data_IF_814017801665
#
_entry.id   IF_814017801665
#
_cell.length_a   1.000
_cell.length_b   1.000
_cell.length_c   1.000
_cell.angle_alpha   90.00
_cell.angle_beta   90.00
_cell.angle_gamma   90.00
#
_symmetry.space_group_name_H-M   'P 1'
#
loop_
_entity.id
_entity.type
_entity.pdbx_description
1 polymer ?
#
# COMPACT_ATOMS: atom_id res chain seq x y z
N UNK A 1 1.13 5.82 4.41
CA UNK A 1 1.31 5.96 5.88
C UNK A 1 1.75 4.72 6.26
N UNK A 2 2.69 4.43 7.21
CA UNK A 2 3.18 3.64 8.37
C UNK A 2 2.28 3.65 9.24
N UNK A 3 1.21 2.60 9.24
CA UNK A 3 0.42 2.35 10.37
C UNK A 3 0.54 1.30 11.63
N UNK A 4 1.64 0.95 10.97
CA UNK A 4 2.22 -0.06 12.25
C UNK A 4 1.31 -1.07 12.84
N UNK A 5 0.65 -1.71 11.57
CA UNK A 5 -0.53 -2.95 12.12
C UNK A 5 0.26 -4.13 11.92
N UNK A 6 -0.59 -4.99 12.69
CA UNK A 6 -0.07 -6.35 13.02
C UNK A 6 -0.97 -7.52 12.47
N UNK A 7 -0.03 -8.49 11.94
CA UNK A 7 -1.12 -9.93 12.18
C UNK A 7 -1.79 -10.52 13.18
N UNK A 8 -1.30 -10.10 14.11
CA UNK A 8 -2.96 -10.58 15.11
C UNK A 8 -2.84 -9.26 16.10
N UNK A 9 -4.19 -8.74 16.45
CA UNK A 9 -4.11 -7.70 17.34
C UNK A 9 -3.70 -7.99 18.56
N UNK A 10 -3.22 -7.03 19.31
CA UNK A 10 -3.08 -6.98 20.92
C UNK A 10 -3.70 -6.13 21.99
N UNK A 11 -3.65 -5.98 23.12
CA UNK A 11 -3.16 -4.95 23.84
C UNK A 11 -2.11 -3.52 23.43
N UNK A 12 -1.43 -4.66 23.16
CA UNK A 12 -0.07 -3.43 21.97
C UNK A 12 0.06 -2.96 21.24
N UNK A 13 -1.02 -3.68 20.22
CA UNK A 13 -0.13 -3.95 18.79
C UNK A 13 -1.95 -3.66 17.86
N UNK A 14 -2.12 -2.75 16.93
CA UNK A 14 -2.85 -2.67 15.72
C UNK A 14 -3.58 -3.75 15.31
N UNK A 15 -4.27 -4.20 15.06
CA UNK A 15 -4.70 -5.48 13.75
C UNK A 15 -4.69 -4.68 12.65
N UNK A 16 -4.29 -5.45 11.34
CA UNK A 16 -4.44 -5.45 10.01
C UNK A 16 -5.83 -5.23 9.80
N UNK A 17 -6.89 -5.29 10.26
CA UNK A 17 -8.27 -5.49 10.25
C UNK A 17 -8.93 -4.54 10.90
N UNK A 18 -8.80 -4.45 12.12
CA UNK A 18 -8.66 -3.48 13.50
C UNK A 18 -8.50 -1.81 12.01
N UNK A 19 -7.41 -1.90 12.33
CA UNK A 19 -7.26 -0.34 10.97
C UNK A 19 -8.13 -0.54 9.59
N UNK A 20 -8.14 -1.16 8.94
CA UNK A 20 -8.96 -1.48 7.73
C UNK A 20 -10.41 -0.78 7.98
N UNK A 21 -11.17 -1.68 9.30
CA UNK A 21 -12.44 -0.83 9.93
C UNK A 21 -12.38 0.54 9.85
N UNK A 22 -11.39 0.71 10.60
CA UNK A 22 -11.22 1.92 11.84
C UNK A 22 -10.96 3.10 10.43
N UNK A 23 -10.86 3.05 9.32
CA UNK A 23 -10.23 3.66 8.09
C UNK A 23 -11.94 4.26 7.40
N UNK A 24 -12.30 2.79 7.19
CA UNK A 24 -13.40 2.07 6.23
C UNK A 24 -14.92 2.94 7.29
N UNK A 25 -15.22 2.95 8.62
CA UNK A 25 -15.58 3.84 9.23
C UNK A 25 -15.83 5.81 9.02
N UNK A 26 -14.69 5.91 8.36
CA UNK A 26 -14.51 7.18 7.68
C UNK A 26 -14.76 7.26 6.08
N UNK A 27 -15.41 6.75 5.99
CA UNK A 27 -15.65 6.57 4.22
C UNK A 27 -14.09 6.49 3.46
N UNK A 28 -13.26 6.24 3.84
CA UNK A 28 -11.99 5.76 3.12
C UNK A 28 -11.49 4.24 2.97
N UNK A 29 -10.88 4.32 2.07
CA UNK A 29 -10.16 2.69 1.83
C UNK A 29 -8.91 2.85 1.44
N UNK A 30 -8.31 1.24 1.03
CA UNK A 30 -6.80 1.75 0.19
C UNK A 30 -6.47 0.77 -0.55
N UNK A 31 -5.84 0.97 -1.04
CA UNK A 31 -4.86 0.14 -2.30
C UNK A 31 -4.73 -1.42 -2.09
N UNK A 32 -5.18 -1.87 -0.41
CA UNK A 32 -5.12 -3.56 0.11
C UNK A 32 -6.51 -3.72 0.17
N UNK A 33 -7.87 -3.16 -0.44
CA UNK A 33 -9.15 -3.00 -0.48
C UNK A 33 -9.77 -3.18 1.18
N UNK A 34 -10.82 -3.62 0.93
CA UNK A 34 -11.93 -3.80 2.61
C UNK A 34 -11.55 -4.40 3.66
N UNK A 35 -10.88 -5.45 2.64
CA UNK A 35 -10.60 -7.37 3.51
C UNK A 35 -9.13 -7.05 2.65
N UNK A 36 -8.43 -6.25 3.03
CA UNK A 36 -6.88 -6.72 3.22
C UNK A 36 -6.52 -8.05 3.89
N UNK A 37 -5.16 -8.98 3.08
CA UNK A 37 -5.02 -10.07 3.48
C UNK A 37 -3.29 -9.63 4.62
N UNK A 38 -3.32 -10.10 5.62
CA UNK A 38 -2.34 -9.72 6.75
C UNK A 38 -1.23 -10.32 6.63
N UNK A 39 -0.77 -11.14 5.12
CA UNK A 39 0.38 -12.37 4.23
C UNK A 39 0.70 -11.08 3.89
N UNK A 40 -0.17 -10.03 3.11
CA UNK A 40 0.90 -9.35 2.26
C UNK A 40 1.57 -8.53 3.20
N UNK A 41 2.49 -8.96 3.93
CA UNK A 41 3.53 -8.17 4.19
C UNK A 41 4.15 -7.26 3.64
N UNK A 42 4.85 -6.08 4.30
CA UNK A 42 5.62 -4.63 3.57
C UNK A 42 7.08 -4.94 4.87
N UNK A 43 7.01 -5.72 5.72
CA UNK A 43 8.26 -5.89 6.24
C UNK A 43 8.41 -7.12 6.45
N UNK A 44 10.02 -7.39 6.43
CA UNK A 44 10.37 -9.01 6.87
C UNK A 44 12.08 -8.39 6.86
N UNK A 45 11.91 -7.54 8.30
CA UNK A 45 13.55 -7.21 9.35
C UNK A 45 13.77 -8.11 10.52
N UNK A 46 14.90 -8.98 9.54
CA UNK A 46 15.24 -9.86 10.77
C UNK A 46 16.57 -8.55 11.91
N UNK A 47 16.86 -8.14 12.55
CA UNK A 47 17.88 -8.08 13.42
C UNK A 47 19.19 -8.72 13.49
N UNK A 48 20.16 -8.52 12.81
CA UNK A 48 21.38 -9.14 12.68
C UNK A 48 22.54 -8.51 13.80
N UNK A 49 23.52 -9.06 14.33
CA UNK A 49 24.58 -8.58 15.18
C UNK A 49 25.00 -6.99 14.76
N UNK A 50 25.02 -6.51 13.62
CA UNK A 50 25.94 -5.30 12.57
C UNK A 50 24.77 -4.23 13.25
N UNK A 51 23.68 -4.55 14.09
CA UNK A 51 22.62 -3.24 13.89
C UNK A 51 22.70 -2.61 15.50
N UNK A 52 22.49 -1.63 15.99
CA UNK A 52 23.09 -1.03 17.32
C UNK A 52 22.04 -1.53 18.38
N UNK A 53 20.62 -2.76 18.19
CA UNK A 53 20.09 -3.12 19.14
C UNK A 53 20.35 -4.76 18.95
N UNK A 54 21.52 -4.76 19.37
CA UNK A 54 21.80 -6.67 19.69
C UNK A 54 21.05 -7.36 20.38
N UNK A 55 20.28 -6.98 21.40
CA UNK A 55 19.45 -7.44 22.24
C UNK A 55 18.42 -8.31 21.38
N UNK A 56 18.01 -7.88 20.44
CA UNK A 56 16.96 -8.72 19.50
C UNK A 56 17.34 -9.23 18.14
N UNK A 57 19.27 -9.94 18.09
CA UNK A 57 19.58 -10.22 17.51
C UNK A 57 19.36 -11.50 17.03
N UNK A 58 19.08 -11.83 15.80
CA UNK A 58 18.30 -13.28 15.60
C UNK A 58 19.57 -14.02 14.71
N UNK A 59 19.71 -15.14 14.54
CA UNK A 59 20.21 -16.21 13.79
C UNK A 59 20.22 -16.79 12.40
N UNK A 60 21.00 -16.12 11.82
CA UNK A 60 20.72 -16.41 10.45
C UNK A 60 19.85 -17.27 9.58
N UNK A 61 20.05 -18.79 10.28
CA UNK A 61 18.89 -19.37 10.19
C UNK A 61 17.57 -19.55 10.50
N UNK A 62 17.23 -18.58 11.51
CA UNK A 62 15.92 -18.28 12.34
C UNK A 62 15.76 -16.38 11.26
N UNK A 63 15.92 -16.21 10.61
CA UNK A 63 15.91 -14.40 10.28
C UNK A 63 14.45 -14.12 9.68
N UNK A 64 14.08 -15.21 8.35
CA UNK A 64 12.72 -15.85 8.32
C UNK A 64 11.96 -15.70 9.74
N UNK A 65 12.02 -16.52 10.49
CA UNK A 65 10.78 -17.07 11.34
C UNK A 65 11.04 -16.25 12.74
N UNK A 66 12.05 -15.30 12.50
CA UNK A 66 12.18 -14.36 13.91
C UNK A 66 12.32 -12.94 12.96
N UNK A 67 11.69 -13.06 12.03
CA UNK A 67 11.94 -11.55 11.42
C UNK A 67 10.54 -10.96 11.64
N UNK A 68 10.51 -9.56 11.73
CA UNK A 68 9.64 -8.90 12.23
C UNK A 68 8.67 -9.16 10.71
N UNK A 69 7.22 -9.66 10.80
CA UNK A 69 6.63 -9.82 9.24
C UNK A 69 5.01 -9.25 9.42
N UNK A 70 4.97 -7.78 9.21
CA UNK A 70 3.57 -7.43 9.23
C UNK A 70 3.16 -6.46 7.70
N UNK A 71 2.10 -6.18 7.30
CA UNK A 71 1.65 -5.25 6.73
C UNK A 71 2.08 -4.45 7.53
N UNK A 72 2.13 -3.13 6.80
CA UNK A 72 2.22 -1.84 7.90
C UNK A 72 2.32 -0.82 7.04
N UNK A 73 2.31 -1.04 5.64
CA UNK A 73 2.77 0.32 4.71
C UNK A 73 1.00 0.56 3.79
N UNK A 74 0.77 1.58 4.09
CA UNK A 74 -0.87 1.96 3.50
C UNK A 74 -0.73 2.76 2.81
N UNK A 75 -1.83 2.99 1.70
CA UNK A 75 -1.60 4.30 0.96
C UNK A 75 -3.79 4.13 0.70
N UNK A 76 -4.37 4.71 1.42
CA UNK A 76 -5.52 5.21 1.73
C UNK A 76 -5.92 6.56 1.32
N UNK A 77 -7.07 6.56 0.59
CA UNK A 77 -7.89 7.51 -0.35
C UNK A 77 -9.22 7.35 0.64
N UNK A 78 -9.99 8.52 -0.13
CA UNK A 78 -11.64 8.37 0.09
C UNK A 78 -12.31 7.44 -1.13
N UNK A 79 -13.32 6.67 -0.51
CA UNK A 79 -13.74 5.69 -1.79
C UNK A 79 -14.87 6.26 -2.33
N UNK A 80 -15.06 7.62 -1.73
CA UNK A 80 -15.64 7.92 -2.87
C UNK A 80 -15.58 9.29 -3.91
N UNK A 81 -14.01 8.58 -4.11
CA UNK A 81 -13.63 10.08 -4.97
C UNK A 81 -12.34 9.12 -5.99
N UNK A 82 -11.84 7.63 -5.75
CA UNK A 82 -10.61 7.12 -5.98
C UNK A 82 -10.73 5.80 -6.19
N UNK A 83 -10.64 4.89 -6.86
CA UNK A 83 -10.33 3.41 -6.77
C UNK A 83 -8.82 2.96 -7.13
N UNK A 84 -8.32 1.68 -6.60
CA UNK A 84 -7.21 1.37 -6.50
C UNK A 84 -7.01 0.30 -7.00
N UNK A 85 -5.56 0.36 -8.60
CA UNK A 85 -5.74 -0.89 -9.12
C UNK A 85 -4.29 -1.11 -9.28
N UNK A 86 -3.61 -2.32 -9.90
CA UNK A 86 -2.06 -2.47 -10.29
C UNK A 86 -1.78 -2.62 -8.59
N UNK A 87 -2.51 -2.84 -7.27
CA UNK A 87 -1.13 -2.87 -6.14
C UNK A 87 0.11 -3.56 -6.10
N UNK A 88 0.94 -3.56 -6.25
CA UNK A 88 2.08 -4.12 -5.80
C UNK A 88 3.19 -3.43 -4.57
N UNK A 89 4.05 -4.65 -4.39
CA UNK A 89 4.94 -4.68 -3.20
C UNK A 89 6.46 -4.52 -4.16
N UNK A 90 7.44 -4.40 -3.35
CA UNK A 90 8.79 -4.09 -4.35
C UNK A 90 10.03 -4.32 -2.97
N UNK A 91 10.57 -5.36 -3.04
CA UNK A 91 11.61 -5.21 -1.62
C UNK A 91 13.31 -5.75 -2.59
N UNK A 92 13.26 -5.30 -3.87
CA UNK A 92 14.28 -5.44 -4.37
C UNK A 92 14.27 -4.24 -5.35
N UNK A 93 13.79 -3.14 -5.37
CA UNK A 93 14.50 -1.93 -6.38
C UNK A 93 13.85 -2.41 -7.93
N UNK A 94 12.84 -3.17 -8.00
CA UNK A 94 13.07 -4.34 -9.30
C UNK A 94 11.81 -3.99 -9.60
N UNK A 95 10.77 -3.58 -9.06
CA UNK A 95 9.57 -3.85 -9.22
C UNK A 95 8.91 -5.38 -9.01
N UNK A 96 9.46 -6.26 -7.93
CA UNK A 96 9.15 -7.45 -7.62
C UNK A 96 9.34 -7.51 -6.10
N UNK A 97 8.47 -8.28 -5.74
CA UNK A 97 8.33 -9.22 -4.42
C UNK A 97 9.12 -10.84 -4.59
N UNK A 98 10.15 -10.54 -3.76
CA UNK A 98 10.55 -11.36 -2.70
C UNK A 98 10.19 -12.01 -1.66
N UNK A 99 8.95 -13.38 -1.39
CA UNK A 99 8.60 -13.35 -0.30
C UNK A 99 9.79 -14.41 0.64
N UNK A 100 9.56 -13.43 1.36
CA UNK A 100 10.98 -14.21 2.73
C UNK A 100 11.94 -13.44 2.99
N UNK A 101 12.50 -12.68 1.84
CA UNK A 101 13.81 -11.82 1.57
C UNK A 101 13.60 -10.97 3.11
N UNK A 102 14.69 -11.50 3.39
CA UNK A 102 14.98 -10.31 4.52
C UNK A 102 15.53 -8.69 4.12
N UNK A 103 15.21 -7.32 4.35
CA UNK A 103 15.56 -6.68 4.34
C UNK A 103 15.86 -5.50 5.04
N UNK A 104 16.58 -4.57 5.19
CA UNK A 104 17.67 -4.08 4.16
C UNK A 104 18.73 -4.93 3.69
N UNK A 105 19.36 -4.83 2.35
CA UNK A 105 20.23 -5.37 1.82
C UNK A 105 21.37 -4.68 1.22
N UNK A 106 22.22 -5.18 1.26
CA UNK A 106 23.22 -4.35 0.63
C UNK A 106 22.65 -3.61 -1.15
N UNK A 107 21.69 -3.95 -1.64
CA UNK A 107 21.04 -3.37 -3.01
C UNK A 107 19.46 -3.13 -3.13
N UNK A 108 18.63 -3.39 -1.49
CA UNK A 108 17.65 -2.13 -1.41
C UNK A 108 17.88 -1.85 0.28
N UNK A 109 17.66 -0.12 0.30
CA UNK A 109 17.98 0.41 1.36
C UNK A 109 16.88 0.56 2.84
N UNK A 110 16.00 -0.32 2.48
CA UNK A 110 15.43 0.08 3.17
C UNK A 110 14.72 -1.27 4.51
N UNK A 111 14.01 -0.99 5.40
CA UNK A 111 13.38 -1.97 6.15
C UNK A 111 11.84 -1.95 6.19
N UNK A 112 11.35 -1.65 5.44
CA UNK A 112 10.14 -1.87 4.67
C UNK A 112 10.16 -1.74 3.09
N UNK A 113 8.74 -2.41 2.63
CA UNK A 113 8.81 -2.49 0.70
C UNK A 113 8.12 -1.59 0.33
N UNK A 114 8.57 -0.70 -0.77
CA UNK A 114 7.68 0.05 -1.44
C UNK A 114 6.36 -1.07 -1.62
N UNK A 115 5.19 0.31 -1.57
CA UNK A 115 4.14 0.19 -1.99
C UNK A 115 3.66 1.23 -3.16
N UNK A 116 3.21 0.69 -3.93
CA UNK A 116 2.68 0.76 -5.35
C UNK A 116 1.48 0.47 -5.69
N UNK A 117 0.54 1.39 -6.02
CA UNK A 117 -0.86 1.28 -7.22
C UNK A 117 -1.59 2.36 -8.20
N UNK A 118 -2.01 2.00 -8.61
CA UNK A 118 -2.75 2.84 -9.41
C UNK A 118 -4.18 3.38 -9.13
N UNK A 119 -4.28 5.26 -8.82
CA UNK A 119 -5.38 5.41 -8.70
C UNK A 119 -6.16 5.74 -9.56
N UNK A 120 -7.46 5.74 -9.41
CA UNK A 120 -8.01 6.22 -10.83
C UNK A 120 -9.24 7.03 -10.05
N UNK A 121 -10.68 8.11 -10.63
CA UNK A 121 -11.42 8.43 -10.03
C UNK A 121 -12.39 7.70 -10.59
N UNK A 122 -13.12 7.78 -9.17
CA UNK A 122 -14.58 7.30 -9.66
C UNK A 122 -15.91 7.65 -10.28
N UNK A 123 -16.10 7.06 -11.65
CA UNK A 123 -17.34 7.21 -12.38
C UNK A 123 -18.27 7.63 -12.06
N UNK A 124 -19.48 8.50 -11.41
CA UNK A 124 -20.29 8.60 -10.85
C UNK A 124 -21.25 8.40 -12.14
N UNK A 125 -22.04 7.41 -12.47
CA UNK A 125 -23.15 7.46 -13.72
C UNK A 125 -23.85 8.71 -12.62
N UNK A 126 -24.19 9.26 -13.71
CA UNK A 126 -25.36 10.46 -13.40
C UNK A 126 -26.87 9.59 -13.56
N UNK A 127 -27.53 9.51 -12.77
CA UNK A 127 -28.57 8.53 -12.80
C UNK A 127 -29.36 10.15 -13.38
N UNK A 128 -29.33 10.20 -14.83
CA UNK A 128 -30.60 10.57 -15.80
C UNK A 128 -31.80 9.42 -15.57
N UNK A 129 -32.58 10.15 -15.39
CA UNK A 129 -34.11 9.66 -14.81
C UNK A 129 -34.73 9.51 -16.24
N UNK A 130 -35.05 7.58 -16.88
CA UNK A 130 -35.84 7.46 -17.83
C UNK A 130 -36.27 8.68 -18.41
N UNK A 131 -36.11 9.49 -19.04
CA UNK A 131 -36.94 10.66 -20.04
C UNK A 131 -36.19 11.00 -20.97
N UNK A 132 -36.27 10.22 -22.14
CA UNK A 132 -36.68 10.34 -24.00
C UNK A 132 -34.84 10.99 -24.51
N UNK A 133 -34.88 10.30 -25.45
CA UNK A 133 -34.10 10.54 -26.32
C UNK A 133 -33.46 12.01 -26.77
N UNK A 134 -32.19 12.37 -26.73
CA UNK A 134 -31.95 13.35 -27.94
C UNK A 134 -30.35 13.41 -27.58
N UNK A 135 -29.99 13.48 -29.38
CA UNK A 135 -28.39 13.54 -29.90
C UNK A 135 -27.63 14.50 -29.35
N UNK A 136 -26.51 14.53 -28.54
CA UNK A 136 -25.43 14.93 -28.04
C UNK A 136 -24.47 14.76 -27.57
N UNK A 137 -23.53 15.17 -28.29
CA UNK A 137 -22.45 14.73 -28.87
C UNK A 137 -21.81 15.55 -27.12
N UNK A 138 -21.09 14.45 -26.10
CA UNK A 138 -20.41 15.26 -25.29
C UNK A 138 -19.26 15.30 -25.30
N UNK A 139 -18.43 16.48 -25.64
CA UNK A 139 -17.39 16.75 -26.00
C UNK A 139 -16.77 16.81 -24.64
N UNK A 140 -15.73 16.07 -24.35
CA UNK A 140 -14.96 16.03 -23.33
C UNK A 140 -13.45 16.51 -23.33
N UNK A 141 -13.80 18.01 -22.52
CA UNK A 141 -12.44 18.80 -23.19
C UNK A 141 -11.19 18.53 -22.19
N UNK A 142 -10.58 17.79 -22.74
CA UNK A 142 -9.17 17.27 -22.23
C UNK A 142 -8.36 18.58 -22.43
N UNK A 143 -8.07 19.38 -21.22
CA UNK A 143 -7.04 20.37 -20.90
C UNK A 143 -5.78 19.71 -21.33
N UNK A 144 -4.58 19.93 -21.81
CA UNK A 144 -3.87 18.95 -22.18
C UNK A 144 -2.80 19.95 -21.74
N UNK A 145 -2.30 20.28 -20.17
CA UNK A 145 -1.10 20.29 -19.46
C UNK A 145 0.05 20.16 -20.12
N UNK A 146 0.56 21.27 -21.31
CA UNK A 146 1.78 20.97 -21.61
C UNK A 146 3.09 21.02 -20.79
N UNK A 147 4.10 20.16 -21.06
CA UNK A 147 4.82 20.32 -19.95
C UNK A 147 5.94 20.95 -19.59
N UNK A 148 6.32 21.30 -18.69
CA UNK A 148 7.44 22.82 -18.63
C UNK A 148 8.27 22.20 -18.52
N UNK A 149 9.24 22.81 -19.65
CA UNK A 149 10.70 22.15 -19.79
C UNK A 149 11.67 23.20 -18.49
N UNK A 150 12.44 22.33 -17.83
CA UNK A 150 12.92 22.78 -16.63
C UNK A 150 14.79 23.05 -17.59
N UNK A 151 14.77 24.11 -17.67
CA UNK A 151 15.91 24.63 -18.72
C UNK A 151 17.51 24.24 -17.61
N UNK A 152 18.28 23.67 -18.25
CA UNK A 152 19.64 22.89 -17.14
C UNK A 152 20.37 23.60 -16.55
#
# INVERSE_FOLDING_TARGET
>A
LDANTYREASAQRHGVHQFSEWITSKGMTSCWGEEPDPANTTTCNARTFLQPQLNKAVRLSEQVTKGEQNLKDWIVFYASQLTASNTNRDNTGRVRYVQEMVYPTLVFPSDHAVVSTTLSPVVKKSSRGDGESEDGSFLIATSTASPVTVAR
#
